data_IF_902926161990
#
_entry.id   IF_902926161990
#
_cell.length_a   1.000
_cell.length_b   1.000
_cell.length_c   1.000
_cell.angle_alpha   90.00
_cell.angle_beta   90.00
_cell.angle_gamma   90.00
#
_symmetry.space_group_name_H-M   'P 1'
#
loop_
_entity.id
_entity.type
_entity.pdbx_description
1 polymer ?
#
# COMPACT_ATOMS: atom_id res chain seq x y z
N UNK A 1 63.51 26.78 -41.14
CA UNK A 1 62.57 27.13 -40.58
C UNK A 1 61.96 26.19 -39.89
N UNK A 2 62.42 24.94 -39.49
CA UNK A 2 61.48 23.64 -38.62
C UNK A 2 61.85 23.97 -37.46
N UNK A 3 61.58 24.98 -36.77
CA UNK A 3 61.20 24.87 -35.11
C UNK A 3 60.69 25.80 -34.51
N UNK A 4 59.32 26.31 -35.66
CA UNK A 4 58.34 27.42 -35.14
C UNK A 4 56.56 26.46 -35.60
N UNK A 5 57.01 25.45 -36.17
CA UNK A 5 55.83 24.35 -36.21
C UNK A 5 55.45 23.54 -34.98
N UNK A 6 56.57 23.03 -34.11
CA UNK A 6 56.67 22.02 -33.13
C UNK A 6 56.18 22.63 -31.63
N UNK A 7 55.81 24.12 -31.51
CA UNK A 7 55.55 24.81 -30.95
C UNK A 7 54.01 25.04 -30.24
N UNK A 8 53.07 24.57 -31.72
CA UNK A 8 51.64 24.71 -31.49
C UNK A 8 50.81 24.08 -31.42
N UNK A 9 51.47 22.92 -31.17
CA UNK A 9 50.79 21.44 -31.55
C UNK A 9 50.79 20.55 -29.65
N UNK A 10 51.90 21.41 -28.94
CA UNK A 10 51.80 20.90 -27.34
C UNK A 10 51.00 21.81 -26.52
N UNK A 11 50.22 22.60 -27.12
CA UNK A 11 49.40 23.40 -25.62
C UNK A 11 48.14 23.02 -25.90
N UNK A 12 47.76 22.53 -27.06
CA UNK A 12 46.03 21.72 -27.57
C UNK A 12 45.87 20.60 -26.45
N UNK A 13 46.97 19.49 -25.91
CA UNK A 13 47.12 18.24 -25.63
C UNK A 13 47.10 18.69 -24.38
N UNK A 14 46.96 19.54 -23.46
CA UNK A 14 47.26 19.69 -21.85
C UNK A 14 46.06 20.48 -21.60
N UNK A 15 44.95 21.21 -22.16
CA UNK A 15 43.94 21.82 -21.78
C UNK A 15 42.29 20.78 -21.80
N UNK A 16 43.31 19.75 -22.05
CA UNK A 16 41.29 19.00 -22.16
C UNK A 16 41.49 17.60 -21.32
N UNK A 17 42.79 18.05 -20.01
CA UNK A 17 42.97 16.55 -19.47
C UNK A 17 42.83 16.74 -17.72
N UNK A 18 42.77 18.29 -17.05
CA UNK A 18 42.83 19.24 -16.21
C UNK A 18 41.48 19.45 -15.63
N UNK A 19 40.24 18.93 -15.82
CA UNK A 19 38.86 18.89 -15.74
C UNK A 19 37.91 17.57 -14.93
N UNK A 20 38.91 16.70 -14.98
CA UNK A 20 38.27 15.72 -14.40
C UNK A 20 39.04 14.88 -13.39
N UNK A 21 38.87 15.62 -12.36
CA UNK A 21 39.62 14.82 -11.16
C UNK A 21 39.95 15.86 -9.93
N UNK A 22 39.25 15.68 -8.84
CA UNK A 22 39.75 16.85 -7.41
C UNK A 22 38.78 17.68 -7.15
N UNK A 23 37.74 18.07 -7.00
CA UNK A 23 36.91 18.90 -5.78
C UNK A 23 36.76 17.79 -4.80
N UNK A 24 37.58 17.75 -3.33
CA UNK A 24 37.49 17.57 -2.25
C UNK A 24 38.04 18.36 -1.31
N UNK A 25 37.93 18.57 0.18
CA UNK A 25 38.16 19.10 0.97
C UNK A 25 37.75 20.83 0.46
N UNK A 26 36.65 21.59 1.28
CA UNK A 26 36.60 22.00 2.38
C UNK A 26 35.32 22.75 3.04
N UNK A 27 34.54 22.32 3.81
CA UNK A 27 34.31 23.16 5.38
C UNK A 27 33.39 21.73 6.61
N UNK A 28 34.39 21.35 7.05
CA UNK A 28 33.77 20.91 8.38
C UNK A 28 33.55 22.17 9.33
N UNK A 29 32.13 22.03 9.77
CA UNK A 29 31.67 22.52 11.10
C UNK A 29 30.65 22.04 11.51
N UNK A 30 30.81 21.43 12.42
CA UNK A 30 29.85 20.19 13.25
C UNK A 30 28.63 21.19 13.49
N UNK A 31 27.18 20.35 13.13
CA UNK A 31 25.98 20.38 13.54
C UNK A 31 25.29 18.93 13.21
N UNK A 32 24.22 18.14 14.14
CA UNK A 32 23.60 16.89 13.49
C UNK A 32 23.38 16.36 12.51
N UNK A 33 23.34 15.35 11.87
CA UNK A 33 22.73 15.01 10.96
C UNK A 33 21.63 14.09 11.02
N UNK A 34 20.01 15.10 10.58
CA UNK A 34 18.93 14.13 10.67
C UNK A 34 19.69 14.19 9.31
N UNK A 35 19.07 12.41 9.10
CA UNK A 35 19.45 11.86 7.40
C UNK A 35 18.28 12.43 7.01
N UNK A 36 18.52 13.34 6.09
CA UNK A 36 17.68 13.27 4.63
C UNK A 36 17.88 13.01 3.33
N UNK A 37 17.09 11.86 2.85
CA UNK A 37 17.20 11.13 1.67
C UNK A 37 16.91 12.37 0.76
N UNK A 38 18.06 12.75 0.02
CA UNK A 38 18.29 13.63 -0.71
C UNK A 38 17.59 12.95 -2.63
N UNK A 39 16.73 14.03 -2.49
CA UNK A 39 15.55 13.82 -3.53
C UNK A 39 16.43 14.04 -5.36
N UNK A 40 16.18 12.91 -5.94
CA UNK A 40 17.25 12.86 -6.78
C UNK A 40 17.01 13.95 -8.05
N UNK A 41 17.96 14.81 -8.65
CA UNK A 41 18.11 16.07 -9.26
C UNK A 41 16.83 15.50 -10.52
N UNK A 42 15.72 16.53 -10.35
CA UNK A 42 15.10 16.79 -11.64
C UNK A 42 15.48 17.36 -12.57
N UNK A 43 15.16 15.97 -13.53
CA UNK A 43 15.43 16.31 -15.44
C UNK A 43 14.26 16.71 -15.69
N UNK A 44 14.18 18.47 -16.60
CA UNK A 44 12.88 18.55 -17.36
C UNK A 44 12.06 17.74 -18.41
N UNK A 45 11.00 16.88 -18.21
CA UNK A 45 10.37 16.45 -18.79
C UNK A 45 10.62 17.05 -20.39
N UNK A 46 11.30 17.70 -20.76
CA UNK A 46 11.08 18.06 -22.25
C UNK A 46 11.66 18.15 -23.18
N UNK A 47 11.77 16.34 -22.98
CA UNK A 47 12.00 15.47 -25.01
C UNK A 47 11.61 14.13 -24.40
N UNK A 48 10.93 13.95 -23.33
CA UNK A 48 10.67 12.04 -23.27
C UNK A 48 9.01 12.18 -23.64
N UNK A 49 8.36 10.78 -24.38
CA UNK A 49 6.93 10.73 -24.62
C UNK A 49 6.19 11.22 -23.99
N UNK A 50 5.82 11.26 -22.58
CA UNK A 50 4.75 11.95 -22.02
C UNK A 50 5.46 12.96 -21.15
N UNK A 51 4.55 14.46 -20.93
CA UNK A 51 4.57 15.41 -20.20
C UNK A 51 4.54 14.58 -18.58
N UNK A 52 5.21 15.39 -17.62
CA UNK A 52 5.21 15.20 -15.99
C UNK A 52 4.17 15.49 -15.55
N UNK A 53 3.63 14.55 -14.57
CA UNK A 53 2.18 15.01 -14.19
C UNK A 53 2.37 15.33 -12.42
N UNK A 54 1.93 16.45 -11.81
CA UNK A 54 2.41 16.81 -10.62
C UNK A 54 0.89 16.39 -9.53
N UNK A 55 1.12 15.28 -8.88
CA UNK A 55 0.59 14.22 -7.75
C UNK A 55 1.28 14.10 -6.25
N UNK A 56 0.43 13.38 -5.57
CA UNK A 56 0.82 13.10 -4.48
C UNK A 56 1.37 12.01 -4.06
N UNK A 57 2.28 11.48 -3.68
CA UNK A 57 3.21 10.54 -3.53
C UNK A 57 2.64 9.62 -2.55
N UNK A 58 1.41 8.36 -2.90
CA UNK A 58 1.29 7.94 -1.77
C UNK A 58 1.62 7.07 -0.51
N UNK A 59 1.54 7.01 0.54
CA UNK A 59 2.10 6.24 1.81
C UNK A 59 2.39 4.94 1.39
N UNK A 60 3.09 4.25 1.53
CA UNK A 60 3.45 2.60 1.59
C UNK A 60 2.16 2.19 2.16
N UNK A 61 1.33 2.05 3.16
CA UNK A 61 0.00 1.28 3.22
C UNK A 61 -0.27 1.64 2.33
N UNK A 62 -0.58 2.31 1.68
CA UNK A 62 -1.64 2.65 -0.08
C UNK A 62 -1.17 1.93 -1.01
N UNK A 63 0.19 1.85 -1.14
CA UNK A 63 0.88 0.83 -2.06
C UNK A 63 1.06 -0.34 -1.96
N UNK A 64 1.10 -0.64 -0.72
CA UNK A 64 0.76 -2.21 0.27
C UNK A 64 -0.70 -2.65 -0.81
N UNK A 65 -1.03 -1.97 -0.62
CA UNK A 65 -3.18 -2.40 -1.09
C UNK A 65 -3.31 -2.54 -2.79
N UNK A 66 -2.48 -1.53 -3.30
CA UNK A 66 -2.10 -1.65 -5.14
C UNK A 66 -1.20 -2.79 -5.57
N UNK A 67 -0.58 -2.94 -5.18
CA UNK A 67 0.26 -4.63 -5.20
C UNK A 67 -0.22 -5.45 -4.95
N UNK A 68 -0.89 -5.74 -4.02
CA UNK A 68 -1.76 -6.36 -4.05
C UNK A 68 -2.73 -6.49 -5.39
N UNK A 69 -3.52 -5.74 -5.34
CA UNK A 69 -4.50 -5.49 -6.58
C UNK A 69 -4.31 -6.38 -7.81
N UNK A 70 -2.57 -5.39 -8.06
CA UNK A 70 -2.29 -5.23 -9.37
C UNK A 70 -2.04 -6.89 -9.09
N UNK A 71 -1.36 -7.40 -8.54
CA UNK A 71 -0.95 -9.13 -8.53
C UNK A 71 -1.77 -10.02 -8.57
N UNK A 72 -2.78 -9.84 -8.09
CA UNK A 72 -4.02 -10.46 -8.31
C UNK A 72 -5.12 -10.19 -9.06
N UNK A 73 -5.06 -9.06 -10.20
CA UNK A 73 -5.32 -9.08 -11.41
C UNK A 73 -7.01 -8.27 -10.74
N UNK A 74 -6.99 -7.13 -9.79
CA UNK A 74 -8.23 -6.41 -9.42
C UNK A 74 -7.72 -4.93 -8.83
N UNK A 75 -7.32 -4.30 -9.95
CA UNK A 75 -7.39 -3.01 -10.28
C UNK A 75 -8.26 -2.56 -10.78
N UNK A 76 -9.22 -3.26 -11.60
CA UNK A 76 -10.36 -2.98 -12.65
C UNK A 76 -9.76 -1.70 -13.36
N UNK A 77 -10.51 -0.37 -13.16
CA UNK A 77 -10.42 0.31 -14.06
C UNK A 77 -9.09 1.23 -13.33
N UNK A 78 -8.48 1.29 -12.56
CA UNK A 78 -7.25 1.60 -12.04
C UNK A 78 -6.62 1.39 -12.60
N UNK A 79 -6.15 0.60 -13.50
CA UNK A 79 -4.64 -0.46 -14.02
C UNK A 79 -5.99 -0.61 -15.30
N UNK A 80 -4.31 -1.24 -16.47
CA UNK A 80 -4.14 -1.67 -17.95
C UNK A 80 -5.40 -2.87 -17.37
N UNK A 81 -5.88 -3.64 -18.30
CA UNK A 81 -5.86 -5.30 -19.02
C UNK A 81 -5.10 -5.88 -18.84
N UNK A 82 -4.95 -6.67 -17.87
CA UNK A 82 -3.98 -7.96 -18.19
C UNK A 82 -4.11 -9.22 -19.11
N UNK A 83 -3.25 -9.79 -19.61
CA UNK A 83 -3.45 -10.39 -20.74
C UNK A 83 -3.63 -12.28 -19.98
N UNK A 84 -4.09 -13.08 -20.42
CA UNK A 84 -4.12 -14.42 -20.00
C UNK A 84 -2.66 -14.76 -19.33
N UNK A 85 -2.48 -15.38 -18.57
CA UNK A 85 -0.87 -16.09 -18.38
C UNK A 85 -0.93 -17.20 -18.55
N UNK A 86 0.42 -18.18 -19.40
CA UNK A 86 0.39 -19.61 -19.12
C UNK A 86 0.75 -20.60 -18.17
N UNK A 87 0.05 -21.68 -17.97
CA UNK A 87 0.31 -21.98 -16.19
C UNK A 87 0.52 -23.69 -17.09
N UNK A 88 1.76 -24.65 -17.10
CA UNK A 88 1.75 -25.79 -16.83
C UNK A 88 3.20 -26.31 -17.70
N UNK A 89 3.69 -27.45 -17.78
CA UNK A 89 4.65 -27.97 -18.30
C UNK A 89 4.60 -29.80 -18.12
N UNK A 90 4.64 -30.05 -19.89
CA UNK A 90 5.25 -29.87 -21.07
C UNK A 90 4.15 -28.82 -21.43
N UNK A 91 3.09 -29.69 -21.20
CA UNK A 91 1.62 -28.71 -21.75
C UNK A 91 1.41 -27.38 -21.09
N UNK A 92 1.34 -26.42 -21.74
CA UNK A 92 0.65 -24.98 -21.14
C UNK A 92 -0.58 -25.19 -21.52
N UNK A 93 -1.46 -24.41 -20.90
CA UNK A 93 -2.99 -23.67 -20.84
C UNK A 93 -2.89 -22.31 -20.18
N UNK A 94 -3.74 -21.63 -20.83
CA UNK A 94 -3.94 -20.38 -20.36
C UNK A 94 -4.89 -19.89 -19.33
N UNK A 95 -4.25 -19.57 -17.87
CA UNK A 95 -5.08 -19.28 -16.64
C UNK A 95 -5.47 -17.86 -16.60
N UNK A 96 -6.15 -17.25 -15.69
CA UNK A 96 -6.09 -15.74 -15.18
C UNK A 96 -5.07 -15.28 -14.55
N UNK A 97 -4.49 -14.13 -15.22
CA UNK A 97 -3.50 -13.10 -15.28
C UNK A 97 -3.01 -13.22 -13.54
N UNK A 98 -1.70 -13.37 -12.90
CA UNK A 98 -1.71 -13.36 -11.67
C UNK A 98 -0.16 -12.74 -11.79
N UNK A 99 0.46 -12.03 -10.79
CA UNK A 99 2.00 -11.79 -10.66
C UNK A 99 2.16 -11.81 -8.96
N UNK A 100 3.00 -12.60 -8.12
CA UNK A 100 3.39 -12.64 -7.18
C UNK A 100 3.94 -11.56 -6.89
N UNK A 101 3.05 -10.67 -5.66
CA UNK A 101 2.97 -9.64 -4.73
C UNK A 101 4.11 -9.02 -4.34
N UNK A 102 4.99 -10.19 -3.68
CA UNK A 102 6.67 -10.02 -3.39
C UNK A 102 7.04 -9.65 -4.41
N UNK A 103 7.10 -10.32 -5.82
CA UNK A 103 7.75 -9.91 -7.03
C UNK A 103 7.63 -8.66 -7.24
N UNK A 104 6.08 -7.87 -7.59
CA UNK A 104 5.86 -6.74 -7.92
C UNK A 104 6.18 -5.69 -6.88
N UNK A 105 6.12 -5.86 -5.73
CA UNK A 105 6.99 -4.85 -4.07
C UNK A 105 8.78 -5.02 -5.21
N UNK A 106 8.95 -5.66 -4.98
CA UNK A 106 10.76 -6.22 -5.11
C UNK A 106 11.11 -5.19 -6.75
N UNK A 107 10.25 -5.42 -7.72
CA UNK A 107 10.73 -5.29 -8.66
C UNK A 107 10.83 -3.84 -8.65
N UNK A 108 9.01 -3.11 -7.94
CA UNK A 108 8.73 -1.40 -8.03
C UNK A 108 10.23 -0.94 -7.19
N UNK A 109 10.48 -1.46 -6.21
CA UNK A 109 11.78 -0.97 -5.55
C UNK A 109 13.04 -1.03 -5.89
N UNK A 110 13.56 -1.88 -6.79
CA UNK A 110 14.41 -1.87 -7.59
C UNK A 110 14.64 -0.66 -8.26
N UNK A 111 13.33 -0.54 -9.09
CA UNK A 111 13.19 0.42 -10.14
C UNK A 111 13.29 1.83 -9.37
N UNK A 112 12.44 1.75 -8.73
CA UNK A 112 12.32 2.87 -7.57
C UNK A 112 12.35 3.11 -6.08
N UNK A 113 14.10 3.21 -5.67
CA UNK A 113 13.71 3.29 -4.53
C UNK A 113 13.10 4.41 -3.62
N UNK A 114 12.10 3.65 -2.36
CA UNK A 114 11.30 4.03 -2.17
C UNK A 114 9.75 4.45 -2.84
N UNK A 115 9.52 3.15 -3.58
CA UNK A 115 8.63 2.89 -4.53
C UNK A 115 7.89 4.41 -4.90
N UNK A 116 8.74 5.31 -5.56
CA UNK A 116 8.28 6.76 -6.43
C UNK A 116 7.43 6.61 -7.51
N UNK A 117 6.54 7.10 -7.19
CA UNK A 117 5.80 7.44 -8.38
C UNK A 117 6.38 9.35 -9.18
N UNK A 118 6.20 10.00 -7.38
CA UNK A 118 6.27 11.20 -7.98
C UNK A 118 7.66 11.63 -6.98
N UNK A 119 8.59 12.55 -7.56
CA UNK A 119 9.76 13.29 -6.39
C UNK A 119 8.87 14.29 -5.73
N UNK A 120 8.84 13.11 -4.68
CA UNK A 120 8.15 13.97 -3.35
C UNK A 120 8.35 12.92 -1.98
N UNK A 121 8.16 13.20 -1.09
CA UNK A 121 8.03 12.12 0.30
C UNK A 121 6.79 11.77 0.15
N UNK A 122 6.89 10.76 0.99
CA UNK A 122 5.17 10.15 1.28
C UNK A 122 4.06 11.27 1.68
N UNK A 123 3.31 11.54 1.05
CA UNK A 123 1.89 12.59 1.37
C UNK A 123 1.94 13.91 0.78
N UNK A 124 3.33 13.97 0.07
CA UNK A 124 3.36 15.38 -0.55
C UNK A 124 3.48 15.35 -2.15
N UNK A 125 3.08 16.51 -2.59
CA UNK A 125 2.58 16.30 -4.06
C UNK A 125 3.99 16.85 -4.92
N UNK A 126 4.66 15.97 -5.86
CA UNK A 126 5.73 15.97 -6.78
C UNK A 126 5.27 16.26 -7.96
N UNK A 127 6.35 16.39 -9.40
CA UNK A 127 6.29 15.92 -10.52
C UNK A 127 6.78 14.61 -10.74
N UNK A 128 5.88 13.97 -11.46
CA UNK A 128 6.55 12.31 -12.09
C UNK A 128 7.57 12.03 -11.77
N UNK A 129 8.06 10.91 -11.20
CA UNK A 129 9.47 10.58 -11.36
C UNK A 129 9.81 9.97 -12.81
N UNK A 130 11.02 10.60 -13.73
CA UNK A 130 11.49 10.13 -15.45
C UNK A 130 12.81 10.16 -14.78
N UNK A 131 12.97 8.81 -15.32
CA UNK A 131 14.88 8.51 -15.32
C UNK A 131 15.27 9.42 -17.03
N UNK A 132 16.40 9.33 -17.19
CA UNK A 132 17.40 9.98 -18.05
C UNK A 132 16.79 9.30 -19.47
N UNK A 133 16.71 7.79 -19.32
CA UNK A 133 16.07 6.84 -20.60
C UNK A 133 14.80 7.66 -20.60
N UNK A 134 13.40 8.28 -20.09
CA UNK A 134 12.56 8.45 -20.40
C UNK A 134 11.88 7.17 -19.38
N UNK A 135 12.15 6.49 -18.71
CA UNK A 135 11.48 5.57 -17.30
C UNK A 135 10.74 6.12 -16.77
N UNK A 136 9.78 5.52 -16.63
CA UNK A 136 8.36 6.41 -15.73
C UNK A 136 7.71 6.25 -14.42
N UNK A 137 7.79 6.82 -13.73
CA UNK A 137 7.27 6.37 -12.58
C UNK A 137 7.53 5.39 -11.42
N UNK A 138 7.03 4.60 -10.87
CA UNK A 138 7.23 3.44 -9.56
C UNK A 138 7.89 2.38 -10.10
N UNK A 139 7.57 2.09 -11.98
CA UNK A 139 7.56 0.61 -12.15
C UNK A 139 9.04 1.29 -13.31
N UNK A 140 9.18 2.48 -13.67
CA UNK A 140 9.89 2.65 -14.47
C UNK A 140 9.61 2.65 -15.71
N UNK A 141 8.56 2.84 -16.25
CA UNK A 141 7.76 2.17 -17.38
C UNK A 141 8.39 2.80 -18.67
N UNK A 142 9.42 2.30 -19.74
CA UNK A 142 9.97 3.09 -20.64
C UNK A 142 9.54 2.67 -21.83
N UNK A 143 9.10 1.69 -22.29
CA UNK A 143 8.42 1.25 -23.29
C UNK A 143 7.43 1.48 -23.93
N UNK A 144 6.63 1.73 -25.00
CA UNK A 144 5.53 2.36 -25.88
C UNK A 144 4.89 3.34 -24.92
N UNK A 145 5.52 4.48 -24.21
CA UNK A 145 5.26 5.68 -23.52
C UNK A 145 4.98 6.56 -25.17
N UNK A 146 5.05 6.30 -26.13
CA UNK A 146 4.50 7.26 -26.96
C UNK A 146 2.86 6.48 -27.90
N UNK A 147 2.70 5.56 -27.05
CA UNK A 147 1.54 4.71 -27.40
C UNK A 147 1.85 3.48 -28.35
N UNK A 148 0.42 2.94 -28.08
CA UNK A 148 0.59 1.43 -28.85
C UNK A 148 1.12 0.27 -28.28
N UNK A 149 1.25 0.19 -26.85
CA UNK A 149 1.83 -0.59 -25.61
C UNK A 149 0.50 -1.22 -25.45
N UNK A 150 -0.89 -1.03 -25.93
CA UNK A 150 -1.91 -1.25 -24.91
C UNK A 150 -2.24 -1.28 -24.24
N UNK A 151 -1.78 0.05 -23.36
CA UNK A 151 -2.06 0.64 -21.70
C UNK A 151 -2.30 2.07 -22.59
N UNK A 152 -2.44 2.94 -21.11
CA UNK A 152 -2.58 4.74 -21.63
C UNK A 152 -1.46 4.82 -21.18
N UNK A 153 -0.49 5.92 -21.69
CA UNK A 153 0.99 6.48 -21.41
C UNK A 153 0.56 7.15 -20.66
N UNK A 154 -0.30 7.46 -20.75
CA UNK A 154 -0.69 9.49 -19.81
C UNK A 154 -1.05 9.30 -18.31
N UNK A 155 -1.82 7.79 -18.31
CA UNK A 155 -2.49 6.93 -16.91
C UNK A 155 -0.60 6.48 -16.25
N UNK A 156 0.43 6.09 -16.91
CA UNK A 156 1.06 5.80 -17.04
C UNK A 156 2.01 6.55 -15.87
N UNK A 157 2.44 7.93 -16.57
CA UNK A 157 2.96 9.19 -16.01
C UNK A 157 2.08 9.58 -14.38
N UNK A 158 0.64 9.66 -14.41
CA UNK A 158 0.04 10.22 -13.44
C UNK A 158 -0.03 9.54 -12.40
N UNK A 159 -1.10 8.13 -12.72
CA UNK A 159 -1.66 7.61 -11.99
C UNK A 159 -0.69 6.41 -11.08
N UNK A 160 -0.55 6.18 -9.77
CA UNK A 160 0.60 5.14 -9.18
C UNK A 160 0.08 3.48 -9.48
N UNK A 161 -1.36 3.88 -9.46
CA UNK A 161 -2.00 2.38 -9.58
C UNK A 161 -1.94 1.98 -11.16
N UNK A 162 -2.31 2.69 -11.90
CA UNK A 162 -2.02 2.34 -13.32
C UNK A 162 -0.69 2.28 -13.35
N UNK A 163 0.37 2.41 -13.04
CA UNK A 163 1.72 2.35 -13.51
C UNK A 163 2.28 1.42 -12.62
N UNK A 164 1.69 0.48 -11.60
CA UNK A 164 1.98 -0.49 -10.63
C UNK A 164 1.27 -1.48 -12.05
N UNK A 165 0.54 -1.17 -12.45
CA UNK A 165 -0.74 -2.22 -13.48
C UNK A 165 0.30 -2.78 -14.46
N UNK A 166 1.15 -1.27 -15.07
CA UNK A 166 1.24 -1.33 -15.99
C UNK A 166 2.59 -2.43 -16.07
N UNK A 167 3.51 -2.33 -14.77
CA UNK A 167 4.75 -3.19 -14.75
C UNK A 167 4.28 -4.79 -14.56
N UNK A 168 2.94 -5.12 -13.88
CA UNK A 168 2.28 -6.40 -13.95
C UNK A 168 1.85 -6.62 -15.56
N UNK A 169 1.99 -5.90 -16.04
CA UNK A 169 1.23 -6.24 -17.57
C UNK A 169 2.36 -6.70 -18.52
N UNK A 170 4.14 -5.77 -17.81
CA UNK A 170 5.07 -6.35 -18.83
C UNK A 170 5.26 -7.31 -18.02
N UNK A 171 5.51 -7.63 -17.11
CA UNK A 171 5.86 -8.81 -16.37
C UNK A 171 5.11 -10.11 -16.51
N UNK A 172 3.89 -10.21 -16.65
CA UNK A 172 3.17 -11.07 -17.67
C UNK A 172 3.49 -11.72 -18.52
N UNK A 173 3.83 -10.20 -19.77
CA UNK A 173 4.27 -10.65 -21.35
C UNK A 173 5.81 -11.21 -21.24
N UNK A 174 6.56 -10.97 -20.39
CA UNK A 174 7.79 -11.50 -20.34
C UNK A 174 7.20 -12.82 -19.43
N UNK A 175 6.70 -13.08 -19.39
CA UNK A 175 6.42 -14.58 -18.66
C UNK A 175 6.00 -15.59 -20.10
N UNK A 176 4.66 -14.64 -21.08
CA UNK A 176 4.50 -15.18 -21.87
C UNK A 176 5.23 -15.54 -23.15
N UNK A 177 6.06 -14.54 -23.37
CA UNK A 177 7.21 -14.56 -24.19
C UNK A 177 8.65 -15.52 -23.82
N UNK A 178 8.57 -15.61 -22.58
CA UNK A 178 10.22 -16.51 -22.40
C UNK A 178 9.36 -18.08 -22.96
N UNK A 179 10.41 -18.69 -23.87
CA UNK A 179 10.72 -19.75 -23.84
C UNK A 179 10.92 -20.59 -23.05
N UNK A 180 12.08 -20.05 -22.12
CA UNK A 180 12.58 -21.06 -20.91
C UNK A 180 11.54 -21.03 -19.49
N UNK A 181 11.83 -22.31 -18.96
CA UNK A 181 10.12 -22.38 -17.76
C UNK A 181 11.05 -22.97 -16.71
N UNK A 182 10.87 -22.49 -15.58
CA UNK A 182 11.02 -23.52 -14.22
C UNK A 182 9.78 -23.99 -13.95
N UNK A 183 10.26 -25.18 -13.43
CA UNK A 183 9.22 -26.13 -12.76
C UNK A 183 8.10 -26.49 -14.22
N UNK A 184 7.07 -26.57 -12.95
CA UNK A 184 5.96 -26.46 -13.91
C UNK A 184 5.10 -25.31 -14.17
N UNK A 185 5.84 -24.75 -14.50
CA UNK A 185 5.28 -23.10 -15.14
C UNK A 185 3.94 -22.13 -14.59
N UNK A 186 4.14 -22.73 -13.30
CA UNK A 186 3.25 -22.17 -12.22
C UNK A 186 3.13 -20.50 -11.72
N UNK A 187 2.65 -20.06 -12.36
CA UNK A 187 2.37 -18.32 -12.10
C UNK A 187 2.23 -18.19 -10.25
N UNK A 188 1.91 -19.05 -9.51
CA UNK A 188 1.65 -19.04 -8.37
C UNK A 188 2.71 -19.48 -7.19
N UNK A 189 4.05 -19.64 -7.57
CA UNK A 189 4.92 -20.14 -7.47
C UNK A 189 6.36 -19.55 -7.85
N UNK A 190 6.27 -18.50 -7.19
CA UNK A 190 7.66 -16.96 -6.61
C UNK A 190 8.76 -17.29 -7.23
N UNK A 191 9.35 -18.73 -7.71
CA UNK A 191 10.50 -19.05 -8.04
C UNK A 191 10.65 -19.54 -9.66
N UNK A 192 9.29 -19.81 -9.98
CA UNK A 192 8.93 -19.91 -11.35
C UNK A 192 8.83 -18.47 -12.27
N UNK A 193 9.41 -17.50 -11.65
CA UNK A 193 9.25 -16.47 -12.28
C UNK A 193 10.90 -16.12 -12.71
N UNK A 194 12.02 -16.42 -12.03
CA UNK A 194 13.28 -16.07 -12.49
C UNK A 194 13.28 -15.66 -13.84
N UNK A 195 13.68 -16.44 -15.14
CA UNK A 195 13.38 -16.46 -16.05
C UNK A 195 12.46 -14.61 -16.78
N UNK A 196 11.29 -14.96 -16.08
CA UNK A 196 10.40 -13.33 -16.90
C UNK A 196 11.06 -12.13 -16.28
N UNK A 197 11.40 -12.29 -14.80
CA UNK A 197 12.45 -11.26 -14.59
C UNK A 197 13.47 -10.88 -14.93
N UNK A 198 14.33 -11.73 -15.03
CA UNK A 198 15.31 -11.22 -16.03
C UNK A 198 15.16 -10.71 -17.78
N UNK A 199 13.98 -11.56 -18.18
CA UNK A 199 14.13 -10.45 -19.50
C UNK A 199 12.95 -9.30 -19.35
N UNK A 200 12.20 -9.03 -17.79
CA UNK A 200 12.32 -7.99 -17.65
C UNK A 200 13.01 -6.73 -18.03
N UNK A 201 14.33 -6.84 -17.73
CA UNK A 201 15.64 -6.18 -17.43
C UNK A 201 16.08 -6.56 -18.12
N UNK A 202 15.26 -6.64 -19.94
CA UNK A 202 16.37 -7.36 -20.35
C UNK A 202 16.95 -8.93 -20.77
N UNK A 203 16.51 -9.67 -21.24
CA UNK A 203 16.90 -11.22 -21.58
C UNK A 203 18.22 -11.17 -21.79
N UNK A 204 19.83 -10.58 -21.40
CA UNK A 204 21.18 -10.55 -21.96
C UNK A 204 21.73 -11.42 -21.52
N UNK A 205 23.33 -11.26 -22.26
CA UNK A 205 24.12 -12.27 -21.29
C UNK A 205 25.04 -10.89 -20.32
N UNK A 206 24.95 -9.73 -20.73
CA UNK A 206 24.94 -8.69 -19.52
C UNK A 206 24.30 -8.62 -18.16
N UNK A 207 22.96 -9.48 -18.02
CA UNK A 207 22.17 -9.36 -17.20
C UNK A 207 22.58 -10.91 -16.66
N UNK A 208 23.76 -11.54 -17.34
CA UNK A 208 23.67 -13.24 -16.66
C UNK A 208 24.01 -13.49 -15.45
N UNK A 209 23.91 -13.96 -14.52
CA UNK A 209 24.45 -14.16 -13.01
C UNK A 209 25.68 -14.69 -12.67
N UNK A 210 26.44 -15.27 -14.12
CA UNK A 210 27.42 -15.98 -14.47
C UNK A 210 28.29 -15.05 -15.53
N UNK A 211 28.01 -14.32 -15.76
CA UNK A 211 28.91 -12.94 -16.45
C UNK A 211 30.45 -12.38 -15.75
N UNK A 212 31.18 -12.62 -15.89
CA UNK A 212 32.54 -12.96 -14.99
C UNK A 212 32.62 -11.50 -14.64
N UNK A 213 31.92 -10.62 -15.39
CA UNK A 213 31.70 -8.92 -14.66
C UNK A 213 31.24 -8.95 -13.30
N UNK A 214 30.47 -9.93 -13.17
CA UNK A 214 30.12 -9.98 -11.47
C UNK A 214 30.92 -11.07 -10.85
N UNK A 215 31.58 -10.60 -9.21
CA UNK A 215 32.07 -11.60 -8.43
C UNK A 215 30.95 -12.34 -8.66
N UNK A 216 31.70 -14.00 -8.54
CA UNK A 216 31.38 -15.23 -8.39
C UNK A 216 30.76 -15.51 -6.62
N UNK A 217 32.00 -14.72 -5.88
CA UNK A 217 31.51 -14.98 -4.14
C UNK A 217 30.43 -13.97 -3.79
N UNK A 218 30.27 -13.05 -4.60
CA UNK A 218 29.10 -11.95 -4.10
C UNK A 218 28.69 -11.93 -3.35
N UNK A 219 28.22 -11.25 -2.35
CA UNK A 219 26.94 -11.93 -1.21
C UNK A 219 25.67 -11.13 -2.17
N UNK A 220 24.59 -11.28 -0.98
CA UNK A 220 23.45 -11.46 -1.02
C UNK A 220 23.02 -9.77 -0.90
N UNK A 221 22.09 -9.04 -2.26
CA UNK A 221 22.03 -7.54 -2.37
C UNK A 221 20.64 -7.23 -0.93
N UNK A 222 21.01 -6.25 -0.14
CA UNK A 222 20.43 -5.88 1.15
C UNK A 222 19.56 -4.79 1.00
N UNK A 223 19.08 -4.24 -0.42
CA UNK A 223 18.06 -3.42 -1.17
C UNK A 223 18.62 -2.14 0.07
N UNK A 224 19.65 -1.53 0.75
CA UNK A 224 18.95 -0.51 1.55
C UNK A 224 20.28 0.64 0.99
N UNK A 225 20.56 0.28 -0.22
CA UNK A 225 20.92 1.81 -1.45
C UNK A 225 22.66 1.68 -0.74
N UNK A 226 22.90 0.84 0.10
CA UNK A 226 24.42 1.30 0.61
C UNK A 226 25.60 0.55 -0.19
N UNK A 227 25.24 -0.32 -1.17
CA UNK A 227 25.38 -1.48 -1.87
C UNK A 227 25.98 -0.74 -3.55
N UNK A 228 26.81 -1.22 -4.10
CA UNK A 228 26.98 -1.03 -5.79
C UNK A 228 25.98 -1.59 -6.53
N UNK A 229 25.18 -1.42 -6.69
CA UNK A 229 23.92 -2.16 -7.86
C UNK A 229 24.87 -2.31 -9.06
N UNK A 230 25.81 -1.95 -9.68
CA UNK A 230 26.31 -2.31 -10.90
C UNK A 230 26.78 -4.12 -10.55
N UNK A 231 27.21 -4.05 -9.55
CA UNK A 231 28.11 -5.64 -8.97
C UNK A 231 26.74 -6.49 -8.78
N UNK A 232 25.87 -6.55 -9.07
CA UNK A 232 24.55 -7.40 -8.81
C UNK A 232 23.90 -7.43 -10.19
N UNK A 233 23.56 -9.07 -10.65
CA UNK A 233 22.79 -9.09 -11.81
C UNK A 233 21.38 -8.72 -10.94
N UNK A 234 20.49 -8.12 -12.25
CA UNK A 234 18.89 -7.73 -11.89
C UNK A 234 17.91 -8.84 -10.86
N UNK A 235 18.22 -9.89 -11.47
CA UNK A 235 17.41 -10.92 -10.46
C UNK A 235 18.12 -10.94 -8.93
N UNK A 236 18.96 -11.20 -9.21
CA UNK A 236 19.50 -11.04 -7.29
C UNK A 236 19.22 -9.90 -6.50
N UNK A 237 18.96 -8.64 -7.47
CA UNK A 237 18.27 -7.57 -6.67
C UNK A 237 17.14 -7.87 -6.11
N UNK A 238 16.46 -8.44 -7.32
CA UNK A 238 15.00 -8.58 -6.83
C UNK A 238 15.01 -9.54 -5.98
N UNK A 239 15.03 -10.94 -5.74
CA UNK A 239 15.11 -11.69 -4.55
C UNK A 239 15.84 -11.05 -3.48
N UNK A 240 17.02 -10.15 -3.29
CA UNK A 240 17.97 -9.40 -2.62
C UNK A 240 16.80 -8.49 -1.57
N UNK A 241 15.86 -7.97 -2.59
CA UNK A 241 15.02 -6.84 -1.66
C UNK A 241 13.76 -7.91 -1.42
N UNK A 242 13.46 -8.61 -1.98
CA UNK A 242 12.33 -9.63 -1.48
C UNK A 242 12.89 -10.38 0.21
N UNK A 243 13.93 -10.58 0.44
CA UNK A 243 14.78 -11.05 1.83
C UNK A 243 14.72 -10.17 2.43
N UNK A 244 15.07 -8.61 2.17
CA UNK A 244 15.89 -7.65 2.78
C UNK A 244 14.93 -6.43 2.39
N UNK A 245 13.64 -6.30 2.35
CA UNK A 245 12.66 -5.42 2.28
C UNK A 245 13.69 -3.77 3.45
N UNK A 246 13.21 -2.47 2.43
CA UNK A 246 13.45 -1.57 3.49
C UNK A 246 12.58 -1.44 4.21
N UNK A 247 12.54 -0.38 5.35
CA UNK A 247 12.08 0.38 6.24
C UNK A 247 11.36 1.27 6.09
N UNK A 248 10.14 1.61 6.74
CA UNK A 248 9.32 2.61 6.83
C UNK A 248 7.95 2.78 7.48
N UNK A 249 7.91 3.69 8.18
CA UNK A 249 8.84 4.40 9.01
C UNK A 249 10.43 3.39 9.35
N UNK A 250 10.87 4.01 10.01
CA UNK A 250 12.59 3.10 10.37
C UNK A 250 11.74 2.28 11.73
N UNK A 251 12.15 1.10 11.91
CA UNK A 251 11.66 0.35 11.87
C UNK A 251 10.39 -1.03 11.89
N UNK A 252 9.97 -0.38 10.96
CA UNK A 252 9.14 -1.11 10.05
C UNK A 252 8.93 -1.51 9.00
N UNK A 253 9.11 -2.75 8.51
CA UNK A 253 9.39 -2.88 7.02
C UNK A 253 7.93 -2.93 5.71
N UNK A 254 8.55 -2.48 4.47
CA UNK A 254 7.40 -2.50 3.96
C UNK A 254 7.16 -3.09 3.01
N UNK A 255 7.62 -4.81 3.44
CA UNK A 255 6.71 -5.67 3.23
C UNK A 255 7.25 -7.09 4.46
N UNK A 256 6.46 -7.85 4.68
CA UNK A 256 7.04 -9.28 4.71
C UNK A 256 8.35 -9.89 4.71
N UNK A 257 9.75 -9.79 5.13
CA UNK A 257 10.68 -10.52 4.71
C UNK A 257 10.55 -12.08 4.38
N UNK A 258 10.68 -11.58 2.84
CA UNK A 258 10.61 -13.65 2.01
C UNK A 258 11.69 -13.74 1.28
N UNK A 259 12.60 -15.06 2.16
CA UNK A 259 13.82 -15.69 1.57
C UNK A 259 13.55 -16.44 0.38
N UNK A 260 13.59 -15.99 -1.01
CA UNK A 260 13.01 -16.49 -1.78
C UNK A 260 14.31 -17.39 -2.53
N UNK A 261 14.17 -18.43 -2.73
CA UNK A 261 15.23 -19.30 -3.48
C UNK A 261 15.67 -18.81 -4.98
N UNK A 262 16.94 -18.50 -5.03
CA UNK A 262 17.59 -18.47 -6.43
C UNK A 262 17.80 -20.13 -7.65
N UNK A 263 17.73 -20.11 -8.20
CA UNK A 263 18.50 -21.29 -9.38
C UNK A 263 19.90 -21.23 -8.52
N UNK A 264 20.18 -22.93 -8.78
CA UNK A 264 21.35 -23.33 -8.64
C UNK A 264 22.36 -22.07 -10.35
N UNK A 265 23.37 -21.39 -9.49
CA UNK A 265 23.99 -21.01 -10.75
C UNK A 265 24.41 -21.93 -11.77
N UNK A 266 24.78 -23.26 -11.40
CA UNK A 266 25.09 -24.33 -12.23
C UNK A 266 24.56 -24.46 -13.49
N UNK A 267 22.94 -24.37 -13.34
CA UNK A 267 21.83 -24.99 -14.16
C UNK A 267 21.52 -23.27 -15.06
N UNK A 268 22.38 -22.49 -14.85
CA UNK A 268 22.25 -20.77 -15.68
C UNK A 268 22.90 -20.90 -16.68
N UNK A 269 22.68 -21.30 -17.80
CA UNK A 269 23.59 -21.36 -18.93
C UNK A 269 23.28 -20.20 -20.06
N UNK A 270 24.88 -20.05 -21.21
CA UNK A 270 24.09 -19.04 -21.82
C UNK A 270 24.44 -20.10 -23.18
N UNK A 271 23.28 -19.82 -24.01
CA UNK A 271 22.34 -19.84 -23.94
C UNK A 271 21.29 -20.35 -22.55
N UNK A 272 20.52 -19.57 -21.72
CA UNK A 272 19.86 -19.96 -20.78
C UNK A 272 19.10 -21.31 -21.27
N UNK A 273 19.00 -22.37 -20.37
CA UNK A 273 18.29 -23.78 -20.47
C UNK A 273 16.90 -23.40 -20.66
N UNK A 274 16.34 -24.28 -21.19
CA UNK A 274 15.19 -24.55 -22.14
C UNK A 274 14.34 -24.83 -20.54
N UNK A 275 14.09 -25.78 -19.74
CA UNK A 275 13.98 -26.18 -18.48
C UNK A 275 15.14 -26.81 -17.38
N UNK A 276 14.50 -25.50 -16.44
CA UNK A 276 15.24 -25.97 -15.25
C UNK A 276 13.90 -26.62 -13.50
N UNK A 277 14.05 -27.07 -13.07
CA UNK A 277 13.27 -27.59 -11.74
C UNK A 277 13.22 -26.41 -10.73
N UNK A 278 11.88 -26.40 -10.29
CA UNK A 278 11.88 -25.15 -9.60
C UNK A 278 12.59 -25.34 -8.33
N UNK A 279 13.36 -24.31 -7.62
CA UNK A 279 14.37 -23.98 -6.50
C UNK A 279 13.58 -23.94 -5.30
N UNK A 280 14.32 -25.04 -4.80
CA UNK A 280 12.95 -25.16 -3.32
C UNK A 280 14.09 -24.39 -2.20
N UNK A 281 13.68 -24.00 -1.19
CA UNK A 281 12.41 -24.14 -0.67
C UNK A 281 11.31 -23.43 -1.78
N UNK A 282 10.26 -23.35 -2.11
CA UNK A 282 9.48 -22.76 -2.74
C UNK A 282 8.34 -21.55 -2.07
N UNK A 283 8.32 -20.18 -2.68
CA UNK A 283 7.18 -19.97 -1.54
C UNK A 283 5.75 -19.07 -2.78
N UNK A 284 5.33 -18.77 -2.51
CA UNK A 284 3.67 -18.39 -2.51
C UNK A 284 3.52 -16.57 -2.02
N UNK A 285 2.83 -16.26 -2.98
CA UNK A 285 2.62 -14.49 -2.79
C UNK A 285 1.32 -14.35 -2.73
N UNK A 286 0.49 -12.81 -1.97
CA UNK A 286 -0.69 -12.20 -1.86
C UNK A 286 -2.00 -13.66 -1.43
N UNK A 287 -1.48 -14.66 -0.51
CA UNK A 287 -2.50 -15.33 -0.43
C UNK A 287 -3.69 -15.70 -1.24
N UNK A 288 -3.43 -16.14 -2.36
CA UNK A 288 -4.41 -16.43 -3.72
C UNK A 288 -5.03 -17.27 -3.20
N UNK A 289 -6.40 -17.03 -3.12
CA UNK A 289 -7.82 -17.92 -3.25
C UNK A 289 -8.01 -17.43 -4.72
N UNK A 290 -8.09 -18.48 -5.27
CA UNK A 290 -8.35 -18.66 -6.83
C UNK A 290 -10.11 -18.80 -6.62
N UNK A 291 -10.65 -17.35 -6.82
CA UNK A 291 -12.14 -17.35 -6.95
C UNK A 291 -12.42 -16.71 -8.38
N UNK A 292 -14.02 -17.31 -8.80
CA UNK A 292 -14.44 -17.67 -10.14
C UNK A 292 -14.20 -15.63 -10.48
N UNK A 293 -14.46 -15.37 -11.74
CA UNK A 293 -14.71 -14.49 -12.41
C UNK A 293 -15.29 -13.40 -11.53
N UNK A 294 -16.65 -13.80 -11.30
CA UNK A 294 -17.52 -13.36 -10.69
C UNK A 294 -17.55 -12.72 -9.23
N UNK A 295 -16.52 -12.76 -8.43
CA UNK A 295 -15.54 -12.88 -7.23
C UNK A 295 -14.45 -11.68 -6.95
N UNK A 296 -14.29 -11.07 -8.66
CA UNK A 296 -12.84 -10.50 -8.80
C UNK A 296 -13.07 -8.68 -7.65
N UNK A 297 -13.94 -8.17 -8.01
CA UNK A 297 -14.20 -6.83 -7.26
C UNK A 297 -15.28 -6.78 -6.22
N UNK A 298 -15.20 -8.43 -5.43
CA UNK A 298 -16.06 -8.42 -4.08
C UNK A 298 -15.06 -7.04 -3.03
N UNK A 299 -15.89 -5.91 -2.88
CA UNK A 299 -15.64 -5.26 -1.16
C UNK A 299 -16.34 -6.59 -0.49
N UNK A 300 -14.69 -6.51 0.27
CA UNK A 300 -14.71 -7.43 1.33
C UNK A 300 -16.17 -7.54 2.39
N UNK A 301 -16.51 -6.09 2.65
CA UNK A 301 -17.51 -5.42 3.77
C UNK A 301 -18.50 -4.31 3.18
N UNK A 302 -19.72 -4.97 3.31
CA UNK A 302 -20.88 -4.51 3.71
C UNK A 302 -20.62 -2.80 3.93
N UNK A 303 -21.41 -1.43 3.10
CA UNK A 303 -21.50 -0.40 3.22
C UNK A 303 -21.76 -0.47 4.69
N UNK A 304 -21.15 0.71 5.23
CA UNK A 304 -21.65 1.15 6.73
C UNK A 304 -22.96 1.60 6.40
N UNK A 305 -23.83 0.83 7.37
CA UNK A 305 -25.45 1.63 7.67
C UNK A 305 -25.49 2.37 8.45
N UNK A 306 -24.56 2.66 9.02
CA UNK A 306 -25.04 4.16 9.88
C UNK A 306 -25.22 5.61 8.89
N UNK A 307 -25.78 5.96 9.49
CA UNK A 307 -25.64 8.05 8.59
C UNK A 307 -25.58 8.49 9.88
N UNK A 308 -24.67 10.15 9.43
CA UNK A 308 -23.72 11.01 10.08
C UNK A 308 -23.62 10.79 11.20
N UNK A 309 -22.69 9.52 11.13
CA UNK A 309 -21.76 9.12 12.51
C UNK A 309 -21.02 9.71 13.15
N UNK A 310 -20.77 10.38 12.65
CA UNK A 310 -19.60 11.69 12.94
C UNK A 310 -20.14 13.07 13.23
N UNK A 311 -21.45 12.69 13.04
CA UNK A 311 -22.48 14.09 13.97
C UNK A 311 -22.20 15.28 12.64
N UNK A 312 -21.71 15.84 12.10
CA UNK A 312 -20.82 16.78 10.95
C UNK A 312 -22.47 17.60 10.66
N UNK A 313 -23.47 16.87 10.25
CA UNK A 313 -24.91 17.30 10.20
C UNK A 313 -25.51 17.59 11.66
N UNK A 314 -24.88 17.55 12.63
CA UNK A 314 -25.86 17.38 14.36
C UNK A 314 -26.53 16.50 14.25
N UNK A 315 -27.67 16.60 14.81
CA UNK A 315 -27.99 14.75 14.93
C UNK A 315 -28.84 14.44 13.74
N UNK A 316 -28.92 14.75 12.64
CA UNK A 316 -29.50 14.33 11.70
C UNK A 316 -29.80 13.01 11.30
N UNK A 317 -30.03 12.08 11.28
CA UNK A 317 -30.58 10.49 11.00
C UNK A 317 -30.78 10.19 12.66
N UNK A 318 -30.42 10.95 13.49
CA UNK A 318 -30.48 10.31 14.47
C UNK A 318 -31.39 10.58 15.30
N UNK A 319 -32.27 10.03 16.07
CA UNK A 319 -33.63 10.41 16.93
C UNK A 319 -32.84 10.75 18.90
N UNK A 320 -33.18 11.47 19.37
CA UNK A 320 -33.04 12.19 20.40
C UNK A 320 -34.26 12.08 21.19
N UNK A 321 -34.05 11.33 22.38
CA UNK A 321 -35.17 12.13 23.92
C UNK A 321 -34.03 12.80 25.39
N UNK A 322 -34.67 13.60 25.91
CA UNK A 322 -33.42 13.97 27.35
C UNK A 322 -33.86 15.42 27.45
N UNK A 323 -32.82 15.75 28.05
CA UNK A 323 -33.03 17.55 28.45
C UNK A 323 -31.43 18.23 28.04
N UNK A 324 -30.75 17.07 27.38
CA UNK A 324 -29.35 18.14 26.87
C UNK A 324 -29.18 18.25 25.71
N UNK A 325 -27.68 18.82 25.08
CA UNK A 325 -27.81 19.40 23.76
C UNK A 325 -26.92 17.66 23.39
N UNK A 326 -27.55 17.40 22.74
CA UNK A 326 -26.61 16.49 22.05
C UNK A 326 -25.62 17.02 20.83
N UNK A 327 -25.10 18.17 21.23
CA UNK A 327 -24.35 18.55 20.37
C UNK A 327 -22.74 18.94 20.57
N UNK A 328 -21.43 18.86 20.38
CA UNK A 328 -20.59 19.58 20.84
C UNK A 328 -19.91 20.25 19.43
N UNK A 329 -19.16 20.79 19.86
CA UNK A 329 -17.85 21.18 18.71
C UNK A 329 -16.19 20.99 19.34
N UNK A 330 -16.02 20.09 19.64
CA UNK A 330 -15.15 19.01 20.11
C UNK A 330 -15.51 17.75 19.45
N UNK A 331 -14.85 17.32 18.03
CA UNK A 331 -15.40 16.27 17.37
C UNK A 331 -13.74 15.71 17.82
N UNK A 332 -14.01 14.29 17.43
CA UNK A 332 -12.88 13.59 17.68
C UNK A 332 -12.30 13.48 15.87
N UNK A 333 -12.37 13.47 15.06
CA UNK A 333 -12.90 13.89 13.35
C UNK A 333 -13.56 14.83 13.06
N UNK A 334 -13.68 16.02 12.12
CA UNK A 334 -14.37 16.76 11.79
C UNK A 334 -14.05 18.21 12.53
N UNK A 335 -15.53 18.87 12.92
CA UNK A 335 -16.20 19.58 13.67
C UNK A 335 -16.72 19.86 15.24
N UNK A 336 -17.96 18.53 14.91
CA UNK A 336 -18.27 17.85 15.91
C UNK A 336 -18.56 16.14 16.49
N UNK A 337 -19.41 16.92 17.23
CA UNK A 337 -19.73 14.80 17.89
C UNK A 337 -21.06 15.17 19.00
N UNK A 338 -21.50 13.94 19.19
CA UNK A 338 -22.43 13.97 20.08
C UNK A 338 -22.09 14.22 21.42
N UNK A 339 -23.23 15.34 22.45
CA UNK A 339 -22.33 15.30 23.78
C UNK A 339 -23.69 14.35 24.61
N UNK A 340 -23.67 13.87 25.44
CA UNK A 340 -24.78 13.18 26.26
C UNK A 340 -24.65 13.59 27.91
N UNK A 341 -25.24 14.10 28.76
CA UNK A 341 -25.37 14.62 29.96
C UNK A 341 -24.53 15.59 30.28
N UNK A 342 -23.86 15.87 30.79
CA UNK A 342 -23.59 17.43 31.35
C UNK A 342 -23.85 18.14 31.59
N UNK A 343 -25.20 17.67 32.42
CA UNK A 343 -26.21 18.67 33.32
C UNK A 343 -26.82 17.74 34.43
N UNK A 344 -26.22 17.68 35.65
CA UNK A 344 -26.98 16.96 36.56
C UNK A 344 -28.14 16.40 36.64
N UNK A 345 -28.95 14.65 36.91
CA UNK A 345 -29.86 14.18 36.65
C UNK A 345 -30.71 13.86 35.24
N UNK A 346 -29.85 14.00 34.15
CA UNK A 346 -29.90 13.53 32.57
C UNK A 346 -29.84 12.47 32.65
N UNK A 347 -31.42 12.00 31.90
CA UNK A 347 -31.77 10.89 31.35
C UNK A 347 -31.87 11.20 29.54
N UNK A 348 -30.68 11.14 28.97
CA UNK A 348 -30.82 11.05 27.70
C UNK A 348 -30.56 10.02 27.04
N UNK A 349 -31.29 9.79 25.67
CA UNK A 349 -31.01 8.63 24.49
C UNK A 349 -30.65 9.37 23.07
N UNK A 350 -29.79 8.70 22.77
CA UNK A 350 -29.12 8.84 21.26
C UNK A 350 -29.24 7.69 20.66
N UNK A 351 -30.36 7.65 19.56
CA UNK A 351 -30.35 6.17 18.63
C UNK A 351 -30.45 6.39 17.13
N UNK A 352 -29.98 5.20 16.46
CA UNK A 352 -30.65 5.18 15.11
C UNK A 352 -31.15 3.79 14.83
N UNK A 353 -31.93 3.66 14.57
CA UNK A 353 -32.29 2.14 13.67
C UNK A 353 -31.53 2.23 12.10
N UNK A 354 -31.04 0.84 12.59
CA UNK A 354 -29.98 -0.02 11.36
C UNK A 354 -30.10 -1.23 10.86
N UNK A 355 -30.28 -1.27 9.88
CA UNK A 355 -29.95 -3.21 9.46
C UNK A 355 -28.54 -3.57 9.15
N UNK A 356 -28.17 -4.61 10.32
CA UNK A 356 -26.94 -5.18 10.22
C UNK A 356 -26.64 -5.88 8.93
N UNK A 357 -25.83 -5.96 8.16
CA UNK A 357 -25.65 -6.32 6.95
C UNK A 357 -25.61 -7.95 6.80
N UNK A 358 -26.75 -8.74 6.42
CA UNK A 358 -26.77 -10.08 6.30
C UNK A 358 -25.70 -10.14 5.20
N UNK A 359 -25.45 -9.93 3.81
CA UNK A 359 -24.37 -9.88 2.93
C UNK A 359 -24.26 -8.34 2.18
N UNK A 360 -22.61 -8.86 1.70
CA UNK A 360 -22.53 -7.44 1.30
C UNK A 360 -23.29 -6.97 -0.10
N UNK A 361 -22.55 -6.26 -0.87
CA UNK A 361 -23.77 -5.85 -2.19
C UNK A 361 -22.90 -6.61 -3.24
N UNK A 362 -22.57 -7.71 -2.95
CA UNK A 362 -22.07 -8.58 -4.03
C UNK A 362 -23.45 -10.38 -3.52
N UNK A 363 -23.61 -10.25 -2.60
CA UNK A 363 -25.03 -11.50 -2.21
C UNK A 363 -23.66 -12.02 -1.55
N UNK A 364 -22.87 -12.55 -0.83
CA UNK A 364 -22.14 -13.12 -0.03
C UNK A 364 -22.25 -13.15 1.76
N UNK A 365 -22.40 -14.26 2.48
CA UNK A 365 -22.85 -13.95 3.87
C UNK A 365 -21.94 -12.96 4.59
N UNK A 366 -22.21 -12.40 5.05
CA UNK A 366 -21.40 -11.32 6.05
C UNK A 366 -21.09 -12.46 7.50
N UNK A 367 -19.70 -12.41 7.62
CA UNK A 367 -19.50 -13.60 8.70
C UNK A 367 -19.34 -12.94 10.07
N UNK A 368 -18.22 -11.19 10.16
CA UNK A 368 -18.11 -10.80 10.63
C UNK A 368 -19.39 -9.14 10.90
N UNK A 369 -19.19 -9.01 11.88
CA UNK A 369 -20.00 -7.40 12.45
C UNK A 369 -19.50 -6.65 13.51
N UNK A 370 -18.56 -5.40 13.69
CA UNK A 370 -18.57 -4.74 14.39
C UNK A 370 -18.81 -3.23 14.39
N UNK A 371 -19.67 -2.83 15.74
CA UNK A 371 -19.77 -1.62 15.93
C UNK A 371 -19.02 -0.72 16.68
N UNK A 372 -17.90 0.45 15.69
CA UNK A 372 -16.98 0.90 16.28
C UNK A 372 -17.20 2.43 16.15
N UNK A 373 -16.93 2.93 17.78
CA UNK A 373 -16.93 4.44 17.72
C UNK A 373 -16.10 4.76 18.63
N UNK A 374 -15.39 6.25 18.57
CA UNK A 374 -14.74 7.17 19.49
C UNK A 374 -15.48 7.18 20.54
N UNK A 375 -15.08 7.51 21.70
CA UNK A 375 -15.38 8.38 23.18
C UNK A 375 -14.73 8.74 23.65
N UNK A 376 -15.34 10.14 24.61
CA UNK A 376 -14.34 10.68 25.31
C UNK A 376 -15.29 10.52 26.81
N UNK A 377 -15.27 11.14 27.90
CA UNK A 377 -15.55 11.00 29.15
C UNK A 377 -15.10 12.48 29.50
N UNK A 378 -15.58 13.71 29.98
CA UNK A 378 -14.98 13.68 31.47
C UNK A 378 -15.99 13.88 32.49
N UNK A 379 -15.35 14.16 33.61
CA UNK A 379 -16.47 14.10 34.82
C UNK A 379 -15.71 15.00 35.48
N UNK A 380 -16.39 15.86 36.47
CA UNK A 380 -16.00 16.66 37.61
C UNK A 380 -15.87 15.64 38.83
N UNK A 381 -16.41 14.96 39.22
CA UNK A 381 -16.18 13.94 40.32
C UNK A 381 -15.82 12.45 39.77
N UNK A 382 -14.61 11.97 40.21
CA UNK A 382 -14.00 10.44 39.68
C UNK A 382 -14.08 9.86 40.86
N UNK A 383 -14.88 9.37 41.53
CA UNK A 383 -14.84 8.97 43.24
C UNK A 383 -16.26 8.11 43.03
N UNK A 384 -16.87 8.13 42.24
CA UNK A 384 -18.53 7.47 42.82
C UNK A 384 -19.00 6.75 41.26
N UNK A 385 -18.79 5.88 40.85
CA UNK A 385 -19.33 5.38 39.63
C UNK A 385 -20.82 5.31 39.62
N UNK A 386 -21.95 6.28 39.21
CA UNK A 386 -23.12 7.40 39.85
C UNK A 386 -23.42 7.79 38.88
N UNK A 387 -22.92 7.96 37.16
CA UNK A 387 -22.76 8.29 36.02
C UNK A 387 -22.93 7.27 34.85
N UNK A 388 -23.08 7.24 34.35
CA UNK A 388 -23.35 5.87 33.22
C UNK A 388 -24.10 6.01 32.08
N UNK A 389 -22.64 5.54 31.16
CA UNK A 389 -23.32 5.94 29.90
C UNK A 389 -23.44 4.22 29.24
N UNK A 390 -24.33 3.78 28.60
CA UNK A 390 -24.84 2.48 28.19
C UNK A 390 -24.98 2.32 26.74
N UNK A 391 -24.05 1.18 26.14
CA UNK A 391 -23.88 1.61 24.85
C UNK A 391 -24.83 -0.11 24.58
N UNK A 392 -25.98 -0.11 23.81
CA UNK A 392 -27.29 -0.95 23.87
C UNK A 392 -27.46 -1.38 22.28
N UNK A 393 -27.81 -3.01 22.20
CA UNK A 393 -29.01 -2.67 20.97
C UNK A 393 -30.54 -3.03 21.31
N UNK A 394 -31.32 -2.23 21.14
CA UNK A 394 -32.55 -2.61 21.16
C UNK A 394 -33.47 -2.88 19.63
N UNK A 395 -34.53 -3.29 20.51
CA UNK A 395 -35.55 -3.52 19.35
C UNK A 395 -36.24 -2.37 18.92
N UNK A 396 -36.61 -2.62 17.88
CA UNK A 396 -37.65 -1.28 17.21
C UNK A 396 -38.59 -0.64 18.21
N UNK A 397 -39.33 -1.41 19.01
CA UNK A 397 -40.64 -0.73 19.76
C UNK A 397 -39.55 -0.29 21.15
N UNK A 398 -38.17 0.05 21.08
CA UNK A 398 -36.79 0.22 22.32
C UNK A 398 -36.63 -0.57 23.61
N UNK A 399 -37.45 -1.60 23.31
CA UNK A 399 -36.77 -2.85 24.54
C UNK A 399 -35.78 -3.47 23.98
N UNK A 400 -34.50 -3.37 25.15
CA UNK A 400 -33.57 -3.53 25.34
C UNK A 400 -32.89 -5.02 24.89
N UNK A 401 -32.40 -5.41 24.06
CA UNK A 401 -31.98 -6.86 23.57
C UNK A 401 -30.53 -6.92 24.06
N UNK A 402 -29.51 -6.30 24.17
CA UNK A 402 -28.23 -6.44 24.70
C UNK A 402 -27.81 -5.00 25.31
N UNK A 403 -26.95 -5.20 26.37
CA UNK A 403 -25.99 -3.79 26.74
C UNK A 403 -24.60 -4.63 26.14
N UNK A 404 -24.02 -3.73 25.24
CA UNK A 404 -22.40 -3.93 24.92
C UNK A 404 -21.46 -3.21 25.56
N UNK A 405 -21.83 -2.33 26.20
CA UNK A 405 -20.55 -1.55 27.00
C UNK A 405 -21.30 -0.68 27.92
N UNK A 406 -20.70 -0.80 28.79
CA UNK A 406 -21.14 0.44 29.70
C UNK A 406 -19.87 1.81 30.26
N UNK A 407 -19.56 2.97 30.15
CA UNK A 407 -19.12 3.92 30.33
C UNK A 407 -19.77 4.54 31.57
N UNK A 408 -18.62 4.65 32.44
CA UNK A 408 -18.81 6.22 33.87
C UNK A 408 -18.40 6.60 34.03
N UNK A 409 -18.13 8.20 34.95
CA UNK A 409 -17.33 8.68 35.34
C UNK A 409 -15.86 8.24 35.81
N UNK A 410 -15.79 7.46 36.19
CA UNK A 410 -14.54 6.71 36.36
C UNK A 410 -13.61 6.52 34.74
N UNK A 411 -14.30 6.25 34.13
CA UNK A 411 -13.94 6.33 32.78
C UNK A 411 -13.09 7.73 32.11
N UNK A 412 -13.01 8.78 33.16
CA UNK A 412 -12.78 9.69 32.72
C UNK A 412 -11.57 10.26 32.37
N UNK A 413 -10.91 9.86 30.77
CA UNK A 413 -9.50 10.00 30.36
C UNK A 413 -9.17 11.33 30.37
N UNK A 414 -10.43 12.35 29.81
CA UNK A 414 -10.04 13.64 29.49
C UNK A 414 -9.62 13.54 27.48
N UNK A 415 -9.14 12.35 26.93
CA UNK A 415 -8.78 12.33 25.98
C UNK A 415 -9.91 11.28 25.12
N UNK A 416 -9.57 11.45 23.44
CA UNK A 416 -10.67 10.44 22.80
C UNK A 416 -10.29 8.86 22.76
N UNK A 417 -10.68 7.61 23.28
CA UNK A 417 -10.53 6.43 22.83
C UNK A 417 -11.53 6.18 22.28
N UNK A 418 -10.85 4.85 21.15
CA UNK A 418 -11.38 3.71 20.69
C UNK A 418 -12.91 2.68 21.60
N UNK A 419 -13.68 1.77 20.49
CA UNK A 419 -14.48 0.66 20.90
C UNK A 419 -15.06 0.27 19.77
N UNK A 420 -14.91 -1.18 19.75
CA UNK A 420 -14.81 -1.93 18.76
C UNK A 420 -15.32 -3.24 19.18
N UNK A 421 -17.07 -3.37 19.04
CA UNK A 421 -17.99 -4.33 19.50
C UNK A 421 -18.24 -5.48 18.99
N UNK A 422 -18.41 -6.74 19.15
CA UNK A 422 -18.89 -7.89 18.13
C UNK A 422 -20.26 -8.03 18.47
N UNK A 423 -20.86 -7.62 17.21
CA UNK A 423 -22.50 -7.79 17.34
C UNK A 423 -22.94 -8.76 15.99
N UNK A 424 -21.60 -9.62 15.51
CA UNK A 424 -22.03 -10.70 14.89
C UNK A 424 -23.24 -11.37 14.21
N UNK A 425 -23.59 -12.00 16.01
CA UNK A 425 -24.84 -12.22 16.00
C UNK A 425 -26.03 -12.02 15.75
N UNK A 426 -26.31 -10.74 15.43
CA UNK A 426 -27.33 -9.83 14.86
C UNK A 426 -27.38 -9.41 13.06
N UNK A 427 -26.27 -10.14 12.65
CA UNK A 427 -26.36 -9.98 10.87
C UNK A 427 -27.93 -10.06 9.98
N UNK A 428 -28.35 -9.32 9.32
CA UNK A 428 -29.17 -9.30 9.03
C UNK A 428 -31.02 -8.91 9.65
N UNK A 429 -30.66 -8.79 10.83
CA UNK A 429 -31.59 -7.95 11.70
C UNK A 429 -31.59 -6.35 11.53
N UNK A 430 -32.74 -5.90 11.53
CA UNK A 430 -33.23 -4.45 11.78
C UNK A 430 -33.36 -4.24 13.61
N UNK A 431 -31.97 -3.28 13.82
CA UNK A 431 -32.05 -2.96 15.59
C UNK A 431 -31.97 -1.54 15.51
N UNK A 432 -32.09 -0.92 16.43
CA UNK A 432 -31.56 -0.22 16.69
C UNK A 432 -30.61 0.15 17.74
N UNK A 433 -29.00 0.86 17.37
CA UNK A 433 -28.22 1.03 18.42
C UNK A 433 -28.11 2.35 18.69
N UNK A 434 -28.66 2.45 20.22
CA UNK A 434 -28.59 3.18 21.48
C UNK A 434 -27.30 3.59 22.29
N UNK A 435 -27.33 4.90 22.74
CA UNK A 435 -26.64 5.11 23.42
C UNK A 435 -27.47 5.99 24.33
N UNK A 436 -27.19 5.71 25.98
CA UNK A 436 -27.68 6.28 26.82
C UNK A 436 -27.47 6.43 28.30
N UNK A 437 -27.71 7.71 28.48
CA UNK A 437 -26.74 8.65 29.14
C UNK A 437 -27.64 8.56 30.64
N UNK A 438 -27.26 8.49 31.60
CA UNK A 438 -27.72 8.72 33.31
C UNK A 438 -26.59 9.15 33.60
N UNK A 439 -27.43 10.21 34.51
CA UNK A 439 -26.47 11.22 35.42
C UNK A 439 -27.34 11.06 36.60
N UNK A 440 -26.66 11.40 37.70
CA UNK A 440 -27.18 11.45 38.65
C UNK A 440 -27.39 13.36 39.61
N UNK A 441 -27.55 13.46 40.66
CA UNK A 441 -27.60 15.25 41.00
C UNK A 441 -26.62 15.83 41.60
N UNK A 442 -25.20 15.15 41.30
CA UNK A 442 -23.96 15.93 42.17
C UNK A 442 -22.91 15.87 40.83
N UNK A 443 -22.81 17.01 40.65
CA UNK A 443 -21.66 17.21 39.57
C UNK A 443 -21.71 16.28 38.01
N UNK A 444 -20.97 17.26 37.37
CA UNK A 444 -21.39 16.84 35.93
C UNK A 444 -20.73 16.39 34.98
N UNK A 445 -21.11 14.90 34.69
CA UNK A 445 -20.60 14.26 33.97
C UNK A 445 -21.20 14.37 32.19
N UNK A 446 -19.93 15.03 31.33
CA UNK A 446 -20.16 14.85 29.72
C UNK A 446 -19.69 13.36 29.29
N UNK A 447 -20.53 12.93 28.55
CA UNK A 447 -20.23 11.86 27.45
C UNK A 447 -20.30 12.33 26.10
N UNK A 448 -19.13 12.19 25.40
CA UNK A 448 -19.02 12.47 23.97
C UNK A 448 -18.52 11.23 23.38
N UNK A 449 -19.52 11.30 22.12
CA UNK A 449 -19.27 10.07 20.69
C UNK A 449 -19.14 10.65 19.43
N UNK A 450 -18.25 9.90 19.09
CA UNK A 450 -17.92 10.47 17.10
C UNK A 450 -17.56 9.22 16.59
N UNK A 451 -17.68 9.41 15.29
CA UNK A 451 -17.56 8.27 14.24
C UNK A 451 -17.91 6.89 14.05
N UNK A 452 -19.24 7.03 14.53
CA UNK A 452 -19.88 5.80 14.89
C UNK A 452 -20.26 5.30 13.74
N UNK A 453 -19.52 3.79 13.62
CA UNK A 453 -19.73 3.14 11.99
C UNK A 453 -20.25 1.59 12.75
N UNK A 454 -20.61 0.94 11.83
CA UNK A 454 -20.40 -0.30 11.50
C UNK A 454 -19.63 -1.19 10.21
N UNK A 455 -18.46 -2.06 10.80
CA UNK A 455 -17.70 -2.59 9.88
C UNK A 455 -17.88 -3.87 9.63
N UNK A 456 -18.72 -4.44 8.39
CA UNK A 456 -19.51 -6.29 7.99
C UNK A 456 -19.15 -6.64 7.14
N UNK A 457 -18.33 -7.73 7.24
CA UNK A 457 -17.45 -8.59 6.44
C UNK A 457 -18.17 -9.96 5.99
N UNK A 458 -18.16 -10.23 4.65
CA UNK A 458 -17.34 -11.57 4.27
C UNK A 458 -16.47 -12.02 4.34
N UNK A 459 -15.89 -13.53 4.25
CA UNK A 459 -15.36 -13.85 3.62
C UNK A 459 -14.30 -13.68 2.80
#
# INVERSE_FOLDING_TARGET
MAQSVARLRTIYSHLSNLLTKSISLLFILLLPTLIQFTNPASCTAAQCPQPAANGRQPFPSELQNIFDKAGTNRLGNDGPTLPQIFKGYPGLSKVDPYVPCILLRSVAYVESSGWKQFVANYGDTGPTLIAPDCGYGIMQITSSMSGGGGFDAARVAREPAYNIGTGALFLINKWNETSQVIGNNDPAIVENWYYAVWAYNSFSNTNNPNNPNFDPQRGIWKCNDTQDGTKWPYQEKVWGCAANPPQYPIGTFLWEPTALTLPERSLITNPPSAHIATPLPFHLSCSVRFVPVSDRDYAPCAPNPVQNGGFESGVYKWSTSGNTKFFSSNGYSGKYSAWMGGNSGSIDKLYQTVTIPRSNPHGKPVISAYLNFYWFVRAEDTISNDDYLYIRLRTLSGQNLRTLKILTDEDNSRTWNVSSLDISAYRGQTLQISFEAQTDFRLDTSFFLDDISIVACAQ
#
